data_IF_000394620024
#
_entry.id   IF_000394620024
#
_cell.length_a   1.000
_cell.length_b   1.000
_cell.length_c   1.000
_cell.angle_alpha   90.00
_cell.angle_beta   90.00
_cell.angle_gamma   90.00
#
_symmetry.space_group_name_H-M   'P 1'
#
loop_
_entity.id
_entity.type
_entity.pdbx_description
1 polymer ?
#
# COMPACT_ATOMS: atom_id res chain seq x y z
N UNK A 1 -15.05 6.69 9.21
CA UNK A 1 -14.51 7.60 8.20
C UNK A 1 -13.85 8.44 8.72
N UNK A 2 -12.90 8.88 8.79
CA UNK A 2 -12.17 9.58 9.56
C UNK A 2 -10.84 10.27 8.63
N UNK A 3 -10.39 8.85 7.98
CA UNK A 3 -8.73 9.19 7.33
C UNK A 3 -9.66 9.25 5.99
N UNK A 4 -10.44 8.61 5.18
CA UNK A 4 -10.59 8.86 3.80
C UNK A 4 -10.74 10.28 3.57
N UNK A 5 -11.42 11.25 4.04
CA UNK A 5 -11.63 12.88 3.78
C UNK A 5 -10.43 13.04 3.69
N UNK A 6 -9.92 13.55 4.50
CA UNK A 6 -8.16 13.41 4.66
C UNK A 6 -7.55 13.20 3.24
N UNK A 7 -7.42 11.33 2.52
CA UNK A 7 -7.06 10.91 1.98
C UNK A 7 -7.21 11.84 0.20
N UNK A 8 -8.69 12.12 0.28
CA UNK A 8 -9.07 12.44 -0.85
C UNK A 8 -9.31 14.07 -1.42
N UNK A 9 -8.70 14.81 -0.01
CA UNK A 9 -8.03 16.13 0.44
C UNK A 9 -6.23 16.12 -0.36
N UNK A 10 -6.12 15.38 0.03
CA UNK A 10 -4.57 15.72 0.48
C UNK A 10 -3.73 14.40 -0.57
N UNK A 11 -4.38 13.59 -0.59
CA UNK A 11 -3.52 12.38 -1.32
C UNK A 11 -3.19 11.27 0.06
N UNK A 12 -2.46 10.04 -0.14
CA UNK A 12 -1.86 9.73 0.85
C UNK A 12 -0.64 9.88 1.01
N UNK A 13 -0.23 10.06 1.87
CA UNK A 13 0.80 10.43 2.78
C UNK A 13 1.67 9.72 3.66
N UNK A 14 2.92 9.72 3.47
CA UNK A 14 3.91 9.24 4.60
C UNK A 14 4.00 9.78 5.73
N UNK A 15 3.67 9.26 7.17
CA UNK A 15 3.31 10.18 8.01
C UNK A 15 4.62 10.45 8.55
N UNK A 16 5.01 11.75 8.98
CA UNK A 16 6.23 12.78 9.52
C UNK A 16 6.90 11.59 10.84
N UNK A 17 8.26 11.94 10.87
CA UNK A 17 9.12 10.76 11.68
C UNK A 17 9.23 11.10 13.08
N UNK A 18 8.76 12.39 13.29
CA UNK A 18 8.48 12.52 14.88
C UNK A 18 7.29 11.90 15.71
N UNK A 19 6.50 11.07 14.91
CA UNK A 19 5.06 10.18 15.61
C UNK A 19 5.71 8.97 15.86
N UNK A 20 4.98 8.27 17.31
CA UNK A 20 5.42 7.05 17.77
C UNK A 20 5.20 5.97 16.99
N UNK A 21 5.63 4.93 16.54
CA UNK A 21 5.51 4.20 15.54
C UNK A 21 4.94 2.73 16.16
N UNK A 22 3.61 2.03 15.55
CA UNK A 22 2.92 0.64 15.58
C UNK A 22 2.46 0.51 14.36
N UNK A 23 2.97 -1.15 13.82
CA UNK A 23 2.16 -1.98 12.17
C UNK A 23 3.08 -1.42 11.37
N UNK A 24 4.88 -0.85 11.45
CA UNK A 24 5.45 -0.60 10.19
C UNK A 24 6.57 -2.02 10.25
N UNK A 25 5.98 -2.89 9.60
CA UNK A 25 6.77 -3.80 9.53
C UNK A 25 8.06 -3.77 8.68
N UNK A 26 8.12 -2.77 7.76
CA UNK A 26 9.17 -2.88 6.44
C UNK A 26 9.15 -1.06 6.44
N UNK A 27 9.58 -0.25 7.48
CA UNK A 27 10.02 1.15 7.16
C UNK A 27 8.64 2.16 7.31
N UNK A 28 9.58 3.17 6.61
CA UNK A 28 8.16 4.38 6.77
C UNK A 28 7.59 4.62 5.53
N UNK A 29 6.49 4.50 4.89
CA UNK A 29 6.52 4.49 3.82
C UNK A 29 4.66 3.98 3.58
N UNK A 30 4.37 4.03 2.20
CA UNK A 30 2.68 3.99 1.51
C UNK A 30 2.33 2.26 1.34
N UNK A 31 2.01 1.55 2.08
CA UNK A 31 1.77 0.21 1.93
C UNK A 31 0.35 -0.33 1.10
N UNK A 32 0.96 -0.98 -0.11
CA UNK A 32 -0.34 -1.74 -0.95
C UNK A 32 -0.09 -3.18 -0.31
N UNK A 33 -1.77 -3.43 -1.09
CA UNK A 33 -1.95 -5.37 -1.11
C UNK A 33 -2.90 -5.23 -2.55
N UNK A 34 -2.11 -6.84 -3.04
CA UNK A 34 -2.47 -7.52 -4.05
C UNK A 34 -4.35 -8.13 -3.64
N UNK A 35 -4.30 -7.59 -2.42
CA UNK A 35 -5.25 -9.02 -2.34
C UNK A 35 -6.65 -8.41 -1.11
N UNK A 36 -7.26 -8.36 -1.44
CA UNK A 36 -8.67 -7.46 -0.54
C UNK A 36 -8.54 -8.07 1.04
N UNK A 37 -8.17 -9.04 1.25
CA UNK A 37 -8.21 -9.62 2.39
C UNK A 37 -7.58 -8.37 3.74
N UNK A 38 -6.20 -8.42 3.14
CA UNK A 38 -5.31 -8.21 3.57
C UNK A 38 -5.57 -6.44 3.79
N UNK A 39 -5.81 -5.94 2.75
CA UNK A 39 -6.59 -4.31 3.04
C UNK A 39 -7.36 -4.14 4.15
N UNK A 40 -8.53 -5.26 4.19
CA UNK A 40 -10.02 -5.65 4.59
C UNK A 40 -9.61 -4.99 6.19
N UNK A 41 -8.62 -5.60 6.72
CA UNK A 41 -8.43 -5.05 7.99
C UNK A 41 -7.96 -4.12 8.73
N UNK A 42 -7.77 -3.34 7.07
CA UNK A 42 -7.42 -1.61 7.77
C UNK A 42 -8.64 -0.63 8.16
N UNK A 43 -9.57 -1.07 6.82
CA UNK A 43 -10.74 -0.31 7.22
C UNK A 43 -11.95 -1.09 8.43
N UNK A 44 -11.17 0.01 9.50
CA UNK A 44 -12.01 0.33 10.74
C UNK A 44 -12.87 1.13 10.60
N UNK A 45 -14.16 0.94 11.18
CA UNK A 45 -15.38 1.85 11.11
C UNK A 45 -15.21 2.14 12.48
N UNK A 46 -14.96 3.23 13.56
CA UNK A 46 -15.14 3.79 14.86
C UNK A 46 -16.20 4.02 15.21
N UNK A 47 -17.71 4.00 14.09
CA UNK A 47 -19.26 3.86 14.71
C UNK A 47 -19.53 2.93 14.61
N UNK A 48 -20.34 2.58 15.66
CA UNK A 48 -20.71 1.66 15.44
C UNK A 48 -21.94 1.44 14.62
N UNK A 49 -22.66 2.54 14.65
CA UNK A 49 -24.21 2.65 13.77
C UNK A 49 -23.22 2.01 12.47
N UNK A 50 -22.33 2.54 11.42
CA UNK A 50 -22.02 2.77 10.33
C UNK A 50 -21.53 0.98 10.00
N UNK A 51 -22.49 0.26 9.16
CA UNK A 51 -22.33 -0.69 8.49
C UNK A 51 -21.00 -0.69 6.96
N UNK A 52 -20.41 0.47 6.38
CA UNK A 52 -19.84 1.05 5.53
C UNK A 52 -18.39 0.52 5.38
N UNK A 53 -17.99 0.12 4.84
CA UNK A 53 -16.63 -0.04 5.16
C UNK A 53 -15.77 0.66 3.54
N UNK A 54 -14.76 1.57 3.43
CA UNK A 54 -14.30 1.79 2.47
C UNK A 54 -12.98 1.44 2.49
N UNK A 55 -12.68 1.34 0.97
CA UNK A 55 -11.37 0.94 0.29
C UNK A 55 -10.99 1.30 -1.07
N UNK A 56 -9.38 2.02 -1.15
CA UNK A 56 -9.05 2.82 -2.36
C UNK A 56 -8.42 1.57 -3.34
N UNK A 57 -8.53 1.64 -4.41
CA UNK A 57 -8.10 0.80 -5.50
C UNK A 57 -7.39 2.23 -6.08
N UNK A 58 -5.60 2.12 -6.17
CA UNK A 58 -4.67 3.20 -6.50
C UNK A 58 -4.08 2.29 -8.11
N UNK A 59 -3.92 3.05 -9.24
CA UNK A 59 -2.68 2.80 -9.38
C UNK A 59 -1.26 3.25 -8.97
N UNK A 60 -0.69 2.02 -8.87
CA UNK A 60 0.87 1.99 -8.00
C UNK A 60 2.01 2.21 -9.43
N UNK A 61 3.06 3.08 -9.67
CA UNK A 61 4.02 2.77 -10.02
C UNK A 61 5.27 2.39 -9.54
N UNK A 62 5.48 1.22 -9.44
CA UNK A 62 6.26 0.36 -8.52
C UNK A 62 7.82 0.79 -8.89
N UNK A 63 7.88 0.67 -10.50
CA UNK A 63 9.13 1.01 -11.07
C UNK A 63 10.01 -0.40 -10.49
N UNK A 64 11.76 -0.47 -10.48
CA UNK A 64 12.05 -1.74 -10.16
C UNK A 64 12.11 -1.93 -8.58
N UNK A 65 11.35 -3.02 -8.44
CA UNK A 65 11.13 -3.34 -6.77
C UNK A 65 12.58 -4.19 -6.10
N UNK A 66 12.66 -4.03 -4.74
CA UNK A 66 13.02 -5.32 -4.53
C UNK A 66 12.28 -5.88 -3.68
N UNK A 67 12.41 -7.36 -4.60
CA UNK A 67 11.72 -8.63 -3.55
C UNK A 67 12.61 -9.20 -2.58
N UNK A 68 11.21 -9.53 -2.14
CA UNK A 68 11.81 -10.69 -0.53
C UNK A 68 12.56 -10.17 0.28
N UNK A 69 11.99 -8.67 0.92
CA UNK A 69 12.14 -8.35 1.84
C UNK A 69 11.94 -8.92 3.50
N UNK A 70 12.95 -8.85 4.12
CA UNK A 70 12.58 -9.56 5.55
C UNK A 70 12.44 -8.84 6.46
N UNK A 71 11.54 -8.95 7.51
CA UNK A 71 11.42 -8.00 8.18
C UNK A 71 12.69 -7.96 9.32
N UNK A 72 13.29 -6.46 9.80
CA UNK A 72 14.28 -6.26 9.93
C UNK A 72 15.44 -6.11 9.24
N UNK A 73 15.39 -6.13 7.94
CA UNK A 73 16.10 -6.05 6.52
C UNK A 73 16.11 -4.40 6.90
N UNK A 74 17.69 -3.83 6.55
CA UNK A 74 17.35 -2.45 6.53
C UNK A 74 16.80 -1.60 5.42
N UNK A 75 16.31 -0.84 5.59
CA UNK A 75 15.14 0.01 4.39
C UNK A 75 16.28 0.85 3.40
N UNK A 76 17.66 0.35 3.48
CA UNK A 76 18.24 1.20 2.79
C UNK A 76 17.73 0.84 1.35
N UNK A 77 16.77 1.55 -0.11
CA UNK A 77 16.85 1.08 -1.11
C UNK A 77 18.44 1.99 -1.78
N UNK A 78 18.93 1.17 -2.79
CA UNK A 78 19.87 1.09 -3.84
C UNK A 78 19.54 2.18 -4.35
N UNK A 79 19.99 3.11 -5.46
CA UNK A 79 19.62 4.02 -5.86
C UNK A 79 19.03 3.42 -7.31
N UNK A 80 19.01 2.39 -7.54
CA UNK A 80 18.40 1.74 -8.76
C UNK A 80 16.88 1.53 -7.84
N UNK A 81 16.79 1.17 -6.84
CA UNK A 81 15.34 0.47 -6.24
C UNK A 81 14.37 1.48 -5.69
N UNK A 82 13.22 1.54 -5.98
CA UNK A 82 11.90 2.62 -6.34
C UNK A 82 10.80 1.78 -5.51
N UNK A 83 10.80 0.33 -4.91
CA UNK A 83 9.85 -0.03 -4.11
C UNK A 83 10.02 -1.26 -3.47
N UNK A 84 9.50 -1.94 -2.06
CA UNK A 84 9.74 -2.65 -1.71
C UNK A 84 8.76 -3.72 -2.65
N UNK A 85 9.26 -5.12 -2.73
CA UNK A 85 7.61 -5.80 -2.80
C UNK A 85 8.06 -6.97 -2.04
N UNK A 86 7.20 -6.94 -0.78
CA UNK A 86 7.15 -8.60 0.44
C UNK A 86 6.21 -9.63 -0.25
N UNK A 87 6.84 -10.73 -0.49
CA UNK A 87 6.62 -12.02 -0.36
C UNK A 87 5.48 -12.68 0.67
N UNK A 88 4.43 -12.83 0.28
CA UNK A 88 3.63 -13.31 1.32
C UNK A 88 3.82 -14.99 0.73
N UNK A 89 3.11 -15.86 1.94
CA UNK A 89 2.78 -17.35 1.44
C UNK A 89 1.86 -17.63 0.05
N UNK A 90 0.49 -16.44 -0.22
CA UNK A 90 -0.45 -16.81 -0.75
C UNK A 90 -0.16 -15.55 -1.70
N UNK A 91 -0.20 -15.75 -2.52
CA UNK A 91 -0.74 -14.21 -4.09
C UNK A 91 -1.98 -14.46 -4.63
N UNK A 92 -2.76 -13.92 -5.80
CA UNK A 92 -3.15 -14.21 -6.64
C UNK A 92 -2.33 -15.10 -8.15
N UNK A 93 -3.16 -15.43 -8.53
CA UNK A 93 -2.22 -16.31 -9.76
C UNK A 93 -2.37 -15.48 -10.90
N UNK A 94 -1.07 -14.92 -11.44
CA UNK A 94 -0.56 -14.15 -12.64
C UNK A 94 -1.69 -14.46 -14.06
N UNK A 95 -2.23 -15.75 -14.20
CA UNK A 95 -3.03 -15.83 -15.66
C UNK A 95 -4.57 -15.22 -14.72
N UNK A 96 -4.76 -14.42 -13.86
CA UNK A 96 -6.18 -13.96 -13.97
C UNK A 96 -5.69 -11.99 -13.40
N UNK A 97 -5.07 -12.11 -13.96
CA UNK A 97 -4.19 -10.35 -13.71
C UNK A 97 -4.92 -10.00 -15.28
N UNK A 98 -6.17 -8.63 -14.76
CA UNK A 98 -6.70 -7.66 -15.50
C UNK A 98 -5.18 -6.54 -15.60
N UNK A 99 -5.66 -6.43 -17.50
CA UNK A 99 -4.79 -5.05 -17.46
C UNK A 99 -5.89 -3.78 -18.04
N UNK A 100 -6.40 -3.29 -17.08
CA UNK A 100 -7.03 -1.64 -17.47
C UNK A 100 -6.67 -1.41 -18.10
N UNK A 101 -7.61 -0.84 -19.50
CA UNK A 101 -7.34 -0.49 -20.95
C UNK A 101 -6.65 0.88 -20.95
N UNK A 102 -6.09 1.69 -19.79
CA UNK A 102 -5.49 2.95 -20.18
C UNK A 102 -4.11 2.99 -19.39
N UNK A 103 -3.41 1.63 -19.43
CA UNK A 103 -2.00 1.73 -19.64
C UNK A 103 -1.42 2.20 -18.53
N UNK A 104 -0.06 2.21 -18.00
CA UNK A 104 0.68 3.14 -17.37
C UNK A 104 0.71 4.74 -17.69
N UNK A 105 0.43 5.31 -16.34
CA UNK A 105 0.39 6.60 -16.43
C UNK A 105 1.44 7.25 -16.81
N UNK A 106 1.91 7.66 -18.10
CA UNK A 106 3.42 8.41 -17.99
C UNK A 106 3.51 9.29 -17.69
N UNK A 107 3.79 9.50 -16.87
CA UNK A 107 4.34 11.38 -16.18
C UNK A 107 4.63 11.72 -16.93
N UNK A 108 4.86 12.82 -17.35
CA UNK A 108 5.61 13.89 -18.44
C UNK A 108 6.24 14.60 -17.22
#
# INVERSE_FOLDING_TARGET
MSNFISILSRGLLVTPPEVPWTGHLFGEGIYFADTFLKSSHYCHNHSPKSKCKLMLLCEVALGNSKIDVKHGDEDHLDEDINSLKILGRNAPLEDFDARLPFGKLKLY
#
